data_IF_486309572728
#
_entry.id   IF_486309572728
#
_cell.length_a   1.000
_cell.length_b   1.000
_cell.length_c   1.000
_cell.angle_alpha   90.00
_cell.angle_beta   90.00
_cell.angle_gamma   90.00
#
_symmetry.space_group_name_H-M   'P 1'
#
loop_
_entity.id
_entity.type
_entity.pdbx_description
1 polymer ?
#
# COMPACT_ATOMS: atom_id res chain seq x y z
N UNK A 1 16.35 -17.53 20.12
CA UNK A 1 17.28 -16.11 21.01
C UNK A 1 17.78 -15.36 19.79
N UNK A 2 18.59 -16.00 19.32
CA UNK A 2 19.31 -15.00 18.61
C UNK A 2 18.57 -14.08 17.47
N UNK A 3 17.28 -14.46 17.00
CA UNK A 3 16.78 -13.76 16.15
C UNK A 3 16.25 -12.25 16.60
N UNK A 4 15.84 -12.63 17.82
CA UNK A 4 15.71 -11.29 18.03
C UNK A 4 16.24 -10.17 18.93
N UNK A 5 17.97 -10.75 18.54
CA UNK A 5 18.65 -9.61 18.67
C UNK A 5 19.31 -8.78 17.51
N UNK A 6 19.34 -9.57 16.83
CA UNK A 6 19.49 -9.31 15.08
C UNK A 6 18.82 -8.19 14.78
N UNK A 7 17.01 -8.30 14.46
CA UNK A 7 16.05 -7.23 14.40
C UNK A 7 16.05 -6.49 15.54
N UNK A 8 16.90 -6.02 16.49
CA UNK A 8 16.76 -4.79 17.55
C UNK A 8 17.74 -3.89 16.86
N UNK A 9 18.72 -4.20 16.21
CA UNK A 9 20.19 -3.63 15.46
C UNK A 9 19.76 -2.98 14.19
N UNK A 10 18.70 -3.50 13.53
CA UNK A 10 18.49 -3.42 12.10
C UNK A 10 18.53 -1.97 12.28
N UNK A 11 19.31 -1.24 11.22
CA UNK A 11 18.74 -0.11 10.70
C UNK A 11 18.01 0.21 9.34
N UNK A 12 17.08 0.70 9.21
CA UNK A 12 16.99 0.58 7.62
C UNK A 12 17.44 1.79 6.88
N UNK A 13 17.42 1.45 5.55
CA UNK A 13 18.29 2.60 4.84
C UNK A 13 17.54 3.85 4.70
N UNK A 14 18.61 4.62 3.74
CA UNK A 14 18.43 6.44 3.86
C UNK A 14 16.91 6.48 2.97
N UNK A 15 16.09 7.27 3.53
CA UNK A 15 14.94 7.33 2.63
C UNK A 15 15.62 8.18 1.05
N UNK A 16 14.72 8.05 -0.06
CA UNK A 16 14.86 8.73 -1.15
C UNK A 16 14.85 10.09 -0.63
N UNK A 17 15.34 10.40 -1.63
CA UNK A 17 15.59 12.34 -1.33
C UNK A 17 15.08 12.45 -3.19
N UNK A 18 14.61 13.90 -3.05
CA UNK A 18 14.08 14.24 -4.36
C UNK A 18 15.20 14.83 -5.18
N UNK A 19 14.80 13.99 -6.61
CA UNK A 19 16.57 13.54 -7.49
C UNK A 19 17.18 12.40 -7.43
N UNK A 20 16.54 11.73 -6.70
CA UNK A 20 17.18 10.45 -5.99
C UNK A 20 16.94 8.99 -7.08
N UNK A 21 18.04 8.24 -7.57
CA UNK A 21 17.26 6.73 -7.63
C UNK A 21 16.77 6.23 -6.51
N UNK A 22 15.51 5.53 -6.39
CA UNK A 22 15.46 4.81 -5.52
C UNK A 22 15.76 3.29 -5.56
N UNK A 23 16.78 2.91 -6.75
CA UNK A 23 17.35 1.59 -7.24
C UNK A 23 16.62 0.61 -7.38
N UNK A 24 16.87 -0.42 -7.16
CA UNK A 24 16.35 -1.95 -7.56
C UNK A 24 14.71 -1.96 -6.21
N UNK A 25 13.66 -1.96 -7.19
CA UNK A 25 12.21 -2.13 -6.02
C UNK A 25 12.21 -3.65 -5.45
N UNK A 26 12.80 -4.92 -6.12
CA UNK A 26 13.34 -5.67 -5.14
C UNK A 26 14.02 -6.11 -3.69
N UNK A 27 15.25 -5.14 -3.89
CA UNK A 27 16.04 -4.73 -3.22
C UNK A 27 15.43 -4.09 -1.89
N UNK A 28 14.35 -2.80 -2.33
CA UNK A 28 13.59 -2.13 -1.29
C UNK A 28 12.58 -3.30 -0.78
N UNK A 29 12.24 -3.54 -1.26
CA UNK A 29 11.37 -4.30 -0.79
C UNK A 29 11.84 -5.56 0.48
N UNK A 30 13.11 -6.52 -0.23
CA UNK A 30 13.64 -6.81 0.85
C UNK A 30 14.28 -6.03 2.46
N UNK A 31 14.08 -5.03 1.89
CA UNK A 31 14.52 -3.75 3.40
C UNK A 31 13.18 -3.59 3.90
N UNK A 32 12.59 -3.35 3.17
CA UNK A 32 11.10 -3.23 3.80
C UNK A 32 10.34 -4.65 4.76
N UNK A 33 11.01 -5.78 4.29
CA UNK A 33 10.49 -7.56 5.20
C UNK A 33 11.59 -6.93 6.27
N UNK A 34 12.70 -6.53 6.35
CA UNK A 34 13.73 -6.24 7.78
C UNK A 34 13.35 -5.35 8.59
N UNK A 35 12.79 -4.52 8.00
CA UNK A 35 11.94 -3.59 8.84
C UNK A 35 10.75 -4.07 9.65
N UNK A 36 9.82 -4.23 9.02
CA UNK A 36 8.75 -5.31 9.42
C UNK A 36 9.29 -6.32 10.76
N UNK A 37 10.06 -6.90 10.08
CA UNK A 37 10.41 -8.23 11.26
C UNK A 37 11.37 -7.33 12.47
N UNK A 38 11.90 -6.33 12.38
CA UNK A 38 12.17 -5.48 13.08
C UNK A 38 11.47 -4.53 14.37
N UNK A 39 10.09 -4.57 13.73
CA UNK A 39 8.93 -4.22 14.44
C UNK A 39 8.24 -5.38 15.51
N UNK A 40 8.88 -6.64 14.88
CA UNK A 40 8.24 -7.42 15.75
C UNK A 40 7.12 -9.02 14.77
N UNK A 41 7.23 -8.37 13.34
CA UNK A 41 5.93 -8.71 12.38
C UNK A 41 6.84 -9.85 11.72
N UNK A 42 6.54 -11.00 11.09
CA UNK A 42 7.10 -11.96 10.71
C UNK A 42 6.07 -12.08 8.94
N UNK A 43 7.35 -11.49 8.12
CA UNK A 43 6.92 -11.77 7.17
C UNK A 43 7.51 -12.94 6.22
N UNK A 44 6.56 -13.66 5.21
CA UNK A 44 6.93 -14.76 4.27
C UNK A 44 8.16 -13.97 3.89
N UNK A 45 9.02 -14.39 3.00
CA UNK A 45 10.52 -13.45 2.12
C UNK A 45 9.82 -14.42 0.69
N UNK A 46 9.82 -13.41 -0.34
CA UNK A 46 9.40 -13.93 -1.58
C UNK A 46 10.66 -14.50 -2.24
N UNK A 47 9.95 -15.71 -3.16
CA UNK A 47 10.77 -16.39 -4.04
C UNK A 47 10.22 -15.62 -5.39
N UNK A 48 11.20 -14.71 -6.04
CA UNK A 48 11.32 -13.95 -7.04
C UNK A 48 11.09 -14.67 -8.08
N UNK A 49 9.80 -14.56 -9.07
CA UNK A 49 10.20 -15.33 -10.24
C UNK A 49 9.71 -13.97 -11.54
N UNK A 50 10.55 -13.35 -11.58
CA UNK A 50 10.61 -12.37 -12.70
C UNK A 50 10.42 -12.47 -14.21
N UNK A 51 10.04 -13.48 -14.44
CA UNK A 51 9.88 -14.56 -15.86
C UNK A 51 8.43 -14.90 -16.01
N UNK A 52 7.25 -14.82 -14.54
CA UNK A 52 6.31 -15.01 -14.41
C UNK A 52 5.59 -13.46 -14.21
N UNK A 53 5.05 -12.66 -15.33
CA UNK A 53 4.38 -11.56 -15.39
C UNK A 53 3.21 -12.11 -15.33
N UNK A 54 2.75 -10.74 -14.87
CA UNK A 54 0.77 -10.39 -14.62
C UNK A 54 0.54 -10.27 -16.62
N UNK A 55 -0.61 -11.18 -16.67
CA UNK A 55 -1.18 -11.01 -17.45
C UNK A 55 -1.42 -9.24 -18.47
N UNK A 56 -1.21 -9.00 -19.21
CA UNK A 56 -2.14 -7.74 -19.60
C UNK A 56 -3.02 -7.40 -19.90
N UNK A 57 -4.39 -8.53 -19.86
CA UNK A 57 -5.71 -8.43 -19.69
C UNK A 57 -6.36 -8.30 -18.49
N UNK A 58 -5.13 -9.22 -17.22
CA UNK A 58 -5.71 -8.78 -16.01
C UNK A 58 -6.93 -9.70 -15.97
N UNK A 59 -7.19 -10.69 -16.59
CA UNK A 59 -8.09 -12.02 -16.21
C UNK A 59 -8.65 -12.36 -14.97
N UNK A 60 -7.34 -11.82 -13.68
CA UNK A 60 -7.65 -12.46 -12.68
C UNK A 60 -8.47 -11.06 -11.68
N UNK A 61 -8.22 -10.00 -11.92
CA UNK A 61 -9.20 -8.90 -10.98
C UNK A 61 -10.61 -9.13 -10.96
N UNK A 62 -11.03 -9.15 -12.59
CA UNK A 62 -12.67 -9.44 -12.52
C UNK A 62 -13.23 -10.50 -11.07
N UNK A 63 -12.88 -11.85 -11.38
CA UNK A 63 -13.11 -13.10 -10.10
C UNK A 63 -12.78 -12.35 -9.02
N UNK A 64 -11.84 -11.49 -8.81
CA UNK A 64 -11.03 -11.64 -7.67
C UNK A 64 -11.92 -10.56 -6.98
N UNK A 65 -12.43 -9.67 -7.96
CA UNK A 65 -13.27 -8.31 -7.04
C UNK A 65 -14.52 -8.66 -7.04
N UNK A 66 -15.07 -9.73 -7.66
CA UNK A 66 -16.30 -10.21 -7.08
C UNK A 66 -16.24 -11.13 -6.14
N UNK A 67 -15.62 -12.02 -5.82
CA UNK A 67 -15.18 -13.20 -5.24
C UNK A 67 -15.06 -12.18 -3.40
N UNK A 68 -14.89 -10.58 -3.41
CA UNK A 68 -14.73 -9.86 -2.69
C UNK A 68 -15.58 -8.87 -2.53
N UNK A 69 -16.61 -9.43 -3.25
CA UNK A 69 -17.95 -8.68 -3.37
C UNK A 69 -18.10 -7.17 -3.56
N UNK A 70 -16.64 -6.70 -3.82
CA UNK A 70 -16.83 -5.60 -4.66
C UNK A 70 -18.39 -5.22 -5.69
N UNK A 71 -18.40 -3.87 -5.36
CA UNK A 71 -19.80 -3.48 -6.16
C UNK A 71 -19.54 -2.16 -6.19
N UNK A 72 -19.21 -1.43 -5.93
CA UNK A 72 -18.34 0.43 -6.09
C UNK A 72 -17.09 0.57 -6.15
N UNK A 73 -16.39 0.36 -7.25
CA UNK A 73 -14.98 0.81 -6.60
C UNK A 73 -15.03 2.21 -7.14
N UNK A 74 -15.69 3.07 -6.76
CA UNK A 74 -15.36 4.71 -6.85
C UNK A 74 -15.06 5.03 -5.00
N UNK A 75 -15.69 3.75 -4.27
CA UNK A 75 -15.41 3.68 -2.98
C UNK A 75 -14.05 3.73 -2.49
N UNK A 76 -13.13 2.98 -3.11
CA UNK A 76 -11.63 2.75 -3.30
C UNK A 76 -11.00 4.25 -3.07
N UNK A 77 -11.38 5.31 -3.57
CA UNK A 77 -10.70 7.01 -3.13
C UNK A 77 -10.34 7.25 -2.04
N UNK A 78 -8.97 7.36 -1.48
CA UNK A 78 -8.19 7.29 -0.40
C UNK A 78 -8.36 6.56 0.54
N UNK A 79 -8.57 5.45 0.12
CA UNK A 79 -8.62 3.88 1.02
C UNK A 79 -7.50 2.84 0.92
N UNK A 80 -6.38 3.09 0.18
CA UNK A 80 -5.34 2.66 -0.07
C UNK A 80 -5.14 1.22 0.80
N UNK A 81 -5.11 1.23 2.11
CA UNK A 81 -4.75 0.11 2.85
C UNK A 81 -5.90 -0.65 3.05
N UNK A 82 -7.08 0.00 3.19
CA UNK A 82 -7.95 -0.86 3.58
C UNK A 82 -8.26 -1.61 1.91
N UNK A 83 -8.31 -1.24 1.29
CA UNK A 83 -8.99 -1.95 -0.37
C UNK A 83 -7.34 -2.68 -0.48
N UNK A 84 -6.25 -2.61 -0.31
CA UNK A 84 -4.69 -3.47 -0.48
C UNK A 84 -5.20 -4.37 0.70
N UNK A 85 -5.37 -3.97 1.32
CA UNK A 85 -5.59 -5.24 2.67
C UNK A 85 -6.28 -6.46 2.75
N UNK A 86 -7.99 -5.79 2.33
CA UNK A 86 -8.89 -6.83 2.17
C UNK A 86 -8.85 -7.50 0.97
N UNK A 87 -8.19 -6.77 -0.63
CA UNK A 87 -8.43 -7.53 -2.03
C UNK A 87 -7.08 -8.44 -1.85
N UNK A 88 -6.02 -7.99 -1.07
CA UNK A 88 -4.90 -9.23 -0.83
C UNK A 88 -5.10 -10.67 -1.14
N UNK A 89 -5.85 -11.71 -0.34
CA UNK A 89 -6.19 -12.91 -0.32
C UNK A 89 -6.85 -13.05 -1.65
N UNK A 90 -7.83 -12.20 -1.71
CA UNK A 90 -8.64 -12.67 -2.94
C UNK A 90 -8.10 -12.52 -4.16
N UNK A 91 -7.07 -12.02 -4.25
CA UNK A 91 -6.03 -11.47 -6.02
C UNK A 91 -5.45 -12.87 -5.85
N UNK A 92 -4.53 -13.24 -4.18
CA UNK A 92 -3.99 -14.35 -4.13
C UNK A 92 -4.35 -15.59 -4.96
N UNK A 93 -5.85 -16.08 -3.79
CA UNK A 93 -6.83 -16.89 -4.44
C UNK A 93 -6.83 -16.86 -5.89
N UNK A 94 -6.96 -16.05 -7.05
CA UNK A 94 -7.21 -16.04 -8.45
C UNK A 94 -5.40 -15.98 -9.30
N UNK A 95 -5.32 -15.79 -8.62
CA UNK A 95 -3.62 -15.74 -9.43
C UNK A 95 -3.01 -16.97 -8.91
N UNK A 96 -2.91 -17.83 -7.83
CA UNK A 96 -2.76 -19.13 -7.44
C UNK A 96 -1.48 -18.81 -6.97
N UNK A 97 -1.13 -16.99 -6.73
CA UNK A 97 0.52 -16.97 -6.64
C UNK A 97 0.14 -16.04 -5.16
N UNK A 98 1.63 -15.98 -4.68
CA UNK A 98 1.41 -15.16 -3.69
C UNK A 98 1.78 -13.83 -3.76
N UNK A 99 0.89 -12.65 -2.87
CA UNK A 99 0.65 -11.68 -2.85
C UNK A 99 0.97 -11.22 -1.57
N UNK A 100 1.75 -9.62 -1.44
CA UNK A 100 1.90 -9.25 -0.54
C UNK A 100 1.41 -7.63 -0.27
N UNK A 101 0.62 -7.55 1.03
CA UNK A 101 0.37 -5.64 1.08
C UNK A 101 1.84 -5.04 1.44
N UNK A 102 1.88 -4.11 0.74
CA UNK A 102 3.29 -3.55 1.21
C UNK A 102 2.79 -1.68 1.20
N UNK A 103 3.76 -1.56 1.93
CA UNK A 103 2.98 -0.22 2.79
C UNK A 103 4.48 1.04 2.57
N UNK A 104 4.22 2.39 2.03
CA UNK A 104 5.34 2.91 1.61
C UNK A 104 5.28 4.11 1.38
N UNK A 105 6.21 5.21 0.27
CA UNK A 105 6.30 6.39 -0.07
C UNK A 105 5.72 6.15 -1.86
N UNK A 106 4.88 7.17 -1.89
CA UNK A 106 4.85 7.14 -3.81
C UNK A 106 5.34 8.68 -4.03
N UNK A 107 6.24 8.87 -4.95
CA UNK A 107 6.72 10.08 -5.61
C UNK A 107 6.18 10.19 -7.02
N UNK A 108 6.32 11.43 -7.16
CA UNK A 108 5.90 11.41 -8.85
C UNK A 108 6.70 12.34 -9.06
N UNK A 109 7.66 12.43 -10.07
CA UNK A 109 9.04 12.49 -10.41
C UNK A 109 9.50 12.94 -9.29
N UNK A 110 9.79 13.83 -8.71
CA UNK A 110 10.59 14.60 -7.52
C UNK A 110 9.79 14.92 -6.66
N UNK A 111 8.85 14.63 -6.32
CA UNK A 111 8.03 15.25 -5.37
C UNK A 111 7.00 14.20 -4.63
N UNK A 112 7.31 14.02 -3.51
CA UNK A 112 6.21 12.84 -2.50
C UNK A 112 5.04 13.19 -2.57
N UNK A 113 4.39 12.37 -2.95
CA UNK A 113 2.79 12.47 -2.87
C UNK A 113 2.70 11.91 -1.09
N UNK A 114 3.08 10.72 -0.91
CA UNK A 114 3.20 9.98 0.36
C UNK A 114 4.52 9.68 0.68
N UNK A 115 4.56 10.13 1.91
CA UNK A 115 6.10 9.89 2.61
C UNK A 115 6.53 10.09 3.85
N UNK A 116 5.75 8.63 4.04
CA UNK A 116 5.93 8.26 5.65
C UNK A 116 7.50 8.30 6.01
N UNK A 117 7.71 8.31 7.00
CA UNK A 117 8.71 7.94 7.66
C UNK A 117 9.22 6.97 8.18
N UNK A 118 10.45 5.96 8.57
CA UNK A 118 10.38 5.60 9.13
C UNK A 118 10.19 5.44 10.53
N UNK A 119 10.47 5.95 11.44
CA UNK A 119 10.07 6.50 12.94
C UNK A 119 8.61 6.35 12.53
N UNK A 120 7.79 7.14 11.89
CA UNK A 120 6.32 7.55 11.52
C UNK A 120 5.81 6.00 11.28
N UNK A 121 6.56 4.71 10.44
CA UNK A 121 6.06 3.91 10.82
C UNK A 121 5.87 2.75 11.75
N UNK A 122 7.28 3.05 12.45
CA UNK A 122 7.46 2.10 14.08
C UNK A 122 6.78 2.79 15.46
N UNK A 123 7.09 3.91 14.75
CA UNK A 123 5.50 4.92 16.01
C UNK A 123 4.07 4.41 16.24
N UNK A 124 3.61 4.43 14.79
CA UNK A 124 2.75 3.64 14.32
C UNK A 124 2.23 2.00 14.46
N UNK A 125 3.53 1.61 14.82
CA UNK A 125 2.96 0.28 14.76
C UNK A 125 3.49 -0.19 16.48
N UNK A 126 3.56 0.87 17.35
CA UNK A 126 3.44 0.38 18.71
C UNK A 126 1.92 0.77 19.36
N UNK A 127 1.57 2.46 18.93
CA UNK A 127 0.96 2.82 19.71
C UNK A 127 -0.55 3.54 18.50
N UNK A 128 -0.68 3.11 16.99
CA UNK A 128 -1.65 3.22 16.35
C UNK A 128 -1.22 4.61 15.58
N UNK A 129 -2.24 5.16 14.82
CA UNK A 129 -2.45 6.56 14.36
C UNK A 129 -3.38 7.17 14.82
N UNK A 130 -3.06 8.33 15.45
CA UNK A 130 -4.49 9.16 16.18
C UNK A 130 -5.00 10.18 15.15
N UNK A 131 -6.02 10.66 15.25
CA UNK A 131 -6.98 11.52 14.47
C UNK A 131 -6.17 12.79 14.34
N UNK A 132 -4.79 13.41 15.33
CA UNK A 132 -4.44 14.35 15.07
C UNK A 132 -3.11 14.54 13.31
N UNK A 133 -2.75 13.27 13.11
CA UNK A 133 -1.69 12.96 12.94
C UNK A 133 -2.54 12.63 11.21
N UNK A 134 -4.11 12.77 10.94
CA UNK A 134 -4.80 12.66 9.63
C UNK A 134 -5.12 13.97 9.52
N UNK A 135 -5.01 15.41 10.58
CA UNK A 135 -5.35 16.61 10.00
C UNK A 135 -4.04 17.30 10.18
N UNK A 136 -3.07 17.07 9.84
CA UNK A 136 -1.55 17.21 10.19
C UNK A 136 -1.73 18.65 8.68
N UNK A 137 -1.67 19.97 8.85
CA UNK A 137 -1.77 21.06 7.68
C UNK A 137 -1.20 20.38 6.21
N UNK A 138 -1.49 20.46 5.18
CA UNK A 138 -0.96 20.34 3.80
C UNK A 138 -1.63 18.87 3.67
N UNK A 139 -1.90 17.96 4.47
CA UNK A 139 -2.05 16.83 4.30
C UNK A 139 -3.32 16.23 3.92
N UNK A 140 -3.89 15.51 2.78
CA UNK A 140 -5.28 15.24 2.42
C UNK A 140 -5.57 13.69 2.60
N UNK A 141 -5.43 13.73 4.28
CA UNK A 141 -5.65 12.49 4.94
C UNK A 141 -4.23 11.85 5.51
N UNK A 142 -4.20 10.68 5.93
CA UNK A 142 -2.91 9.95 6.27
C UNK A 142 -1.65 9.84 5.08
N UNK A 143 -0.57 10.10 5.66
CA UNK A 143 0.81 10.36 4.80
C UNK A 143 1.50 8.73 4.71
N UNK A 144 0.30 8.26 4.15
CA UNK A 144 0.72 6.98 3.86
C UNK A 144 -0.11 5.68 2.41
N UNK A 145 0.72 5.30 1.73
CA UNK A 145 0.25 4.64 0.75
C UNK A 145 0.43 3.28 1.08
N UNK A 146 -0.76 2.47 0.29
CA UNK A 146 -0.42 1.00 0.24
C UNK A 146 -1.15 0.27 -1.02
N UNK A 147 -0.38 -0.58 -1.15
CA UNK A 147 -0.17 -1.55 -2.78
C UNK A 147 -0.07 -2.94 -2.53
N UNK A 148 -0.14 -3.96 -3.68
CA UNK A 148 -0.10 -5.12 -3.32
C UNK A 148 1.26 -5.30 -4.63
N UNK A 149 1.93 -6.59 -4.03
CA UNK A 149 3.12 -6.55 -4.44
C UNK A 149 3.40 -8.15 -5.17
N UNK A 150 2.93 -8.55 -6.16
CA UNK A 150 3.31 -10.04 -6.32
C UNK A 150 5.26 -10.47 -6.49
N UNK A 151 4.86 -11.65 -6.94
CA UNK A 151 6.69 -12.88 -6.42
C UNK A 151 6.90 -12.40 -7.87
N UNK A 152 6.63 -12.19 -8.99
CA UNK A 152 6.69 -11.02 -10.09
C UNK A 152 7.77 -9.99 -9.63
N UNK A 153 7.52 -9.48 -8.92
CA UNK A 153 7.90 -8.12 -8.71
C UNK A 153 7.22 -6.66 -9.02
N UNK A 154 5.87 -7.17 -10.03
CA UNK A 154 5.31 -6.10 -10.00
C UNK A 154 4.01 -6.08 -8.89
N UNK A 155 3.70 -5.07 -9.54
CA UNK A 155 2.73 -4.19 -8.41
C UNK A 155 0.87 -4.07 -8.63
N UNK A 156 0.19 -4.39 -7.39
CA UNK A 156 -1.30 -3.70 -8.20
C UNK A 156 -1.91 -2.97 -7.84
N UNK A 157 -2.34 -1.76 -8.25
CA UNK A 157 -2.60 -0.32 -7.05
C UNK A 157 -4.43 -0.67 -7.30
N UNK A 158 -4.68 -0.72 -6.51
CA UNK A 158 -6.52 -0.79 -6.38
C UNK A 158 -6.74 0.47 -6.30
N UNK A 159 -6.10 1.94 -5.82
CA UNK A 159 -6.61 2.75 -5.37
C UNK A 159 -6.41 4.51 -5.97
N UNK A 160 -4.90 4.01 -6.35
CA UNK A 160 -4.41 5.68 -6.45
C UNK A 160 -5.42 6.27 -7.94
N UNK A 161 -5.63 5.46 -8.87
CA UNK A 161 -6.30 6.17 -10.24
C UNK A 161 -7.65 6.21 -9.29
N UNK A 162 -8.37 6.13 -9.11
CA UNK A 162 -9.43 6.26 -8.70
C UNK A 162 -9.78 7.82 -7.84
N UNK A 163 -8.37 7.25 -7.11
CA UNK A 163 -8.24 8.93 -6.00
C UNK A 163 -7.64 9.89 -6.73
N UNK A 164 -7.02 9.56 -7.91
CA UNK A 164 -6.81 11.23 -8.96
C UNK A 164 -7.59 11.34 -9.90
N UNK A 165 -9.07 10.54 -10.26
CA UNK A 165 -9.22 10.96 -11.14
C UNK A 165 -10.46 11.46 -10.26
N UNK A 166 -10.97 11.21 -8.81
CA UNK A 166 -11.62 11.88 -7.75
C UNK A 166 -11.18 13.16 -7.52
N UNK A 167 -9.93 13.49 -7.42
CA UNK A 167 -8.70 14.96 -7.32
C UNK A 167 -9.12 16.00 -8.39
N UNK A 168 -8.92 15.67 -9.45
CA UNK A 168 -8.92 15.87 -11.27
C UNK A 168 -9.61 15.34 -11.88
N UNK A 169 -11.30 15.25 -11.69
CA UNK A 169 -12.05 14.52 -12.44
C UNK A 169 -12.05 15.44 -14.16
N UNK A 170 -11.55 16.31 -14.26
CA UNK A 170 -11.97 17.00 -15.69
C UNK A 170 -10.89 16.58 -16.11
N UNK A 171 -9.56 16.24 -15.81
CA UNK A 171 -8.20 15.84 -16.20
C UNK A 171 -8.67 13.96 -16.56
N UNK A 172 -8.95 13.46 -15.15
CA UNK A 172 -8.15 11.87 -14.82
C UNK A 172 -9.63 11.32 -14.74
N UNK A 173 -11.13 12.02 -14.91
CA UNK A 173 -12.13 10.95 -15.45
C UNK A 173 -11.87 9.35 -15.63
N UNK A 174 -11.23 8.87 -16.74
CA UNK A 174 -10.97 7.70 -17.53
C UNK A 174 -10.11 7.02 -16.43
N UNK A 175 -9.70 7.54 -15.08
CA UNK A 175 -9.06 6.66 -14.35
C UNK A 175 -10.16 5.99 -13.18
N UNK A 176 -11.04 7.10 -13.02
CA UNK A 176 -12.14 6.31 -12.16
C UNK A 176 -13.02 4.79 -12.25
N UNK A 177 -12.55 4.03 -11.23
CA UNK A 177 -13.11 2.55 -11.13
C UNK A 177 -11.67 1.98 -11.94
N UNK A 178 -10.57 2.56 -12.32
CA UNK A 178 -9.19 1.72 -12.69
C UNK A 178 -8.54 1.14 -11.84
N UNK A 179 -8.07 0.57 -12.11
CA UNK A 179 -7.10 -0.58 -10.77
C UNK A 179 -5.48 -0.92 -12.27
N UNK A 180 -4.90 -0.35 -11.71
CA UNK A 180 -3.44 -0.17 -12.06
C UNK A 180 -2.49 -1.62 -11.77
N UNK A 181 -1.67 -2.23 -12.51
CA UNK A 181 -1.00 -3.58 -12.51
C UNK A 181 0.18 -3.71 -13.54
N UNK A 182 1.46 -3.89 -12.86
CA UNK A 182 2.95 -4.26 -14.11
C UNK A 182 3.57 -3.58 -13.52
N UNK A 183 4.82 -3.21 -14.10
CA UNK A 183 5.89 -2.86 -13.38
C UNK A 183 5.96 -2.16 -12.45
N UNK A 184 6.62 -1.38 -11.45
CA UNK A 184 6.17 -0.26 -10.63
C UNK A 184 6.79 1.00 -11.54
N UNK A 185 7.40 0.77 -12.32
CA UNK A 185 7.40 2.23 -13.18
C UNK A 185 6.61 2.44 -14.39
N UNK A 186 6.22 1.45 -14.64
CA UNK A 186 5.11 1.13 -15.72
C UNK A 186 3.68 1.39 -15.61
N UNK A 187 3.15 1.77 -14.16
CA UNK A 187 1.73 1.91 -13.34
C UNK A 187 1.09 3.26 -13.80
N UNK A 188 1.98 3.66 -13.44
CA UNK A 188 1.59 5.50 -13.71
C UNK A 188 2.91 5.81 -14.00
N UNK A 189 2.84 6.68 -15.04
CA UNK A 189 4.24 7.71 -16.15
C UNK A 189 4.58 8.07 -14.53
N UNK A 190 5.80 8.66 -14.79
CA UNK A 190 6.64 9.14 -13.86
C UNK A 190 6.19 9.01 -12.11
N UNK A 191 5.66 7.67 -12.28
CA UNK A 191 6.01 7.24 -10.62
C UNK A 191 6.35 6.53 -10.05
N UNK A 192 6.80 6.81 -8.98
CA UNK A 192 7.97 5.83 -8.38
C UNK A 192 7.72 5.08 -7.12
N UNK A 193 7.93 3.64 -6.86
CA UNK A 193 6.98 3.34 -5.30
C UNK A 193 8.09 3.12 -4.35
N UNK A 194 8.44 3.24 -3.63
CA UNK A 194 9.57 3.00 -2.35
C UNK A 194 8.73 2.02 -1.27
N UNK A 195 9.19 0.71 -1.20
CA UNK A 195 8.65 -0.12 -0.39
C UNK A 195 9.16 0.44 1.68
N UNK A 196 8.37 0.17 2.83
CA UNK A 196 8.69 0.63 3.56
C UNK A 196 8.46 -0.25 4.65
N UNK A 197 7.19 -1.13 4.37
CA UNK A 197 7.15 -2.31 5.63
C UNK A 197 6.20 -2.99 4.82
N UNK A 198 5.68 -4.55 5.11
CA UNK A 198 5.51 -5.28 4.01
C UNK A 198 4.46 -6.42 5.10
N UNK A 199 3.36 -6.61 4.60
CA UNK A 199 2.63 -7.83 5.49
C UNK A 199 1.22 -7.62 5.82
N UNK A 200 0.38 -8.40 6.04
CA UNK A 200 -1.32 -7.90 6.69
C UNK A 200 -0.87 -7.63 8.18
N UNK A 201 -0.30 -8.58 8.89
CA UNK A 201 -0.19 -8.43 10.35
C UNK A 201 0.50 -6.97 10.95
N UNK A 202 1.50 -6.39 10.21
CA UNK A 202 1.59 -5.08 10.23
C UNK A 202 0.31 -3.98 10.59
N UNK A 203 -0.12 -4.15 8.95
CA UNK A 203 -1.21 -3.33 8.76
C UNK A 203 -2.67 -3.63 9.94
N UNK A 204 -3.21 -4.75 10.28
CA UNK A 204 -3.29 -5.54 11.38
C UNK A 204 -3.50 -4.62 13.03
N UNK A 205 -2.18 -4.71 12.87
CA UNK A 205 -1.45 -3.76 14.07
C UNK A 205 -1.88 -2.41 14.05
N UNK A 206 -1.53 -1.86 13.12
CA UNK A 206 -2.12 -0.23 12.71
C UNK A 206 -3.71 -0.36 13.39
N UNK A 207 -4.65 -0.99 12.57
CA UNK A 207 -5.94 -0.72 12.75
C UNK A 207 -6.39 -0.92 13.99
N UNK A 208 -5.64 -2.30 14.42
CA UNK A 208 -5.81 -2.57 15.90
C UNK A 208 -5.43 -1.31 16.97
N UNK A 209 -4.59 -0.68 16.95
CA UNK A 209 -4.19 -0.13 17.41
C UNK A 209 -4.69 1.73 17.83
N UNK A 210 -4.91 2.15 16.71
CA UNK A 210 -5.54 3.16 16.19
C UNK A 210 -6.87 3.89 16.83
N UNK A 211 -7.01 4.94 16.21
CA UNK A 211 -8.50 5.51 16.71
C UNK A 211 -9.43 5.70 15.65
N UNK A 212 -8.94 5.11 14.67
CA UNK A 212 -10.17 4.92 13.52
C UNK A 212 -9.82 3.70 12.80
N UNK A 213 -10.98 3.57 12.46
CA UNK A 213 -11.31 2.20 11.38
C UNK A 213 -10.10 2.42 10.09
N UNK A 214 -9.23 1.65 10.24
CA UNK A 214 -8.29 1.45 8.77
C UNK A 214 -8.23 0.51 8.21
N UNK A 215 -8.90 -0.43 8.11
CA UNK A 215 -9.16 -1.84 7.50
C UNK A 215 -10.87 -2.50 7.57
N UNK A 216 -11.19 -3.32 6.58
CA UNK A 216 -12.26 -3.55 6.54
C UNK A 216 -12.13 -5.13 7.16
N UNK A 217 -13.43 -5.70 7.52
CA UNK A 217 -13.58 -7.09 7.90
C UNK A 217 -14.64 -7.72 6.90
N UNK A 218 -15.51 -7.11 6.13
CA UNK A 218 -16.39 -7.23 5.67
C UNK A 218 -16.51 -6.46 4.16
N UNK A 219 -17.39 -6.61 3.09
CA UNK A 219 -17.66 -5.68 1.91
C UNK A 219 -18.59 -4.60 2.36
N UNK A 220 -19.47 -4.64 3.54
CA UNK A 220 -19.99 -3.42 4.07
C UNK A 220 -19.04 -2.12 4.72
N UNK A 221 -17.95 -2.79 5.20
CA UNK A 221 -17.03 -2.23 5.63
C UNK A 221 -16.29 -1.52 4.68
N UNK A 222 -15.73 -2.17 3.69
CA UNK A 222 -15.30 -2.39 2.35
C UNK A 222 -15.58 -0.81 1.49
N UNK A 223 -16.45 -0.78 1.86
CA UNK A 223 -17.80 0.26 0.65
C UNK A 223 -17.99 1.56 1.82
N UNK A 224 -18.00 1.42 2.92
CA UNK A 224 -18.17 2.38 3.85
C UNK A 224 -16.66 3.55 3.91
N UNK A 225 -16.95 5.15 3.56
CA UNK A 225 -15.74 6.23 3.84
C UNK A 225 -15.46 6.33 5.45
N UNK A 226 -14.45 6.43 5.59
CA UNK A 226 -14.30 6.33 7.21
C UNK A 226 -14.75 7.63 7.70
N UNK A 227 -15.59 8.44 8.76
CA UNK A 227 -16.17 9.56 9.00
C UNK A 227 -14.95 10.68 9.13
N UNK A 228 -13.87 9.87 9.02
CA UNK A 228 -12.76 11.18 9.28
C UNK A 228 -12.03 11.88 7.89
N UNK A 229 -12.37 11.69 7.29
CA UNK A 229 -12.67 12.40 6.02
C UNK A 229 -13.80 13.65 5.65
N UNK A 230 -13.83 14.51 6.43
CA UNK A 230 -14.42 15.83 6.64
C UNK A 230 -13.57 16.38 5.56
N UNK A 231 -13.40 17.06 4.87
CA UNK A 231 -12.86 18.05 3.51
C UNK A 231 -12.93 19.05 4.27
N UNK A 232 -11.65 19.86 5.51
CA UNK A 232 -12.30 21.21 5.60
C UNK A 232 -11.75 22.23 4.16
N UNK A 233 -13.22 22.84 4.45
CA UNK A 233 -13.18 23.79 2.77
C UNK A 233 -12.32 25.13 3.37
#
# INVERSE_FOLDING_TARGET
MIKSIRNLLYRPPAMPKSGEDFGDYQTNFVNAIRFTESCGFLVERPDWKPHERLEVEGSFLEPALRAAGVRDLTKAAFQCLKWSHYLAPHIEQQLGRKVWLTIGQIWKEDQALFSPTWNDLRSWSKQGITIEEMHKPGSAGLNLHAWLTVDSGEVIEPTMMTSIATLYPDTYSHFLCAIGWGQPADILSEHKYFPMAVGAEFAECLHSRSQIGLLASNPQELHSVPMAIVFGN
#
